data_IF_753970237569
#
_entry.id   IF_753970237569
#
_cell.length_a   1.000
_cell.length_b   1.000
_cell.length_c   1.000
_cell.angle_alpha   90.00
_cell.angle_beta   90.00
_cell.angle_gamma   90.00
#
_symmetry.space_group_name_H-M   'P 1'
#
loop_
_entity.id
_entity.type
_entity.pdbx_description
1 polymer ?
#
# COMPACT_ATOMS: atom_id res chain seq x y z
N UNK A 1 11.42 3.35 7.95
CA UNK A 1 10.27 3.84 7.97
C UNK A 1 10.26 4.24 6.08
N UNK A 2 9.07 3.40 5.69
CA UNK A 2 9.05 3.47 4.16
C UNK A 2 7.81 4.73 4.14
N UNK A 3 7.93 5.76 3.20
CA UNK A 3 7.17 6.74 2.57
C UNK A 3 6.74 6.94 1.32
N UNK A 4 7.02 5.44 0.53
CA UNK A 4 6.67 5.46 -1.23
C UNK A 4 5.42 5.65 -1.38
N UNK A 5 4.50 5.50 -0.63
CA UNK A 5 3.39 6.33 -1.29
C UNK A 5 2.44 7.27 -0.43
N UNK A 6 3.32 8.35 0.08
CA UNK A 6 2.92 9.29 1.24
C UNK A 6 2.04 10.45 0.50
N UNK A 7 2.36 10.38 -1.11
CA UNK A 7 1.88 11.53 -1.94
C UNK A 7 0.55 10.76 -2.66
N UNK A 8 0.18 9.29 -2.62
CA UNK A 8 -0.92 8.72 -3.37
C UNK A 8 -2.12 9.15 -2.71
N UNK A 9 -2.93 10.67 -2.65
CA UNK A 9 -3.69 11.09 -1.97
C UNK A 9 -5.56 10.11 -3.19
N UNK A 10 -6.19 9.45 -2.19
CA UNK A 10 -7.35 9.34 -3.68
C UNK A 10 -8.42 10.21 -3.68
N UNK A 11 -8.23 11.53 -2.63
CA UNK A 11 -8.89 12.49 -2.47
C UNK A 11 -8.16 14.08 -3.07
N UNK A 12 -9.02 14.85 -3.32
CA UNK A 12 -8.26 16.25 -3.74
C UNK A 12 -8.48 17.40 -2.59
N UNK A 13 -9.58 17.09 -1.87
CA UNK A 13 -9.04 18.06 -0.24
C UNK A 13 -8.39 17.26 0.43
N UNK A 14 -7.54 18.49 1.23
CA UNK A 14 -7.36 17.89 2.43
C UNK A 14 -8.02 17.62 3.16
N UNK A 15 -9.04 17.59 3.86
CA UNK A 15 -10.30 17.42 4.51
C UNK A 15 -10.55 16.26 4.12
N UNK A 16 -10.30 15.35 3.08
CA UNK A 16 -10.55 13.97 2.89
C UNK A 16 -9.39 13.50 2.68
N UNK A 17 -8.52 13.53 2.93
CA UNK A 17 -6.87 12.56 3.20
C UNK A 17 -6.79 12.03 4.42
N UNK A 18 -5.69 11.48 4.24
CA UNK A 18 -5.02 10.73 5.69
C UNK A 18 -3.97 11.54 5.89
N UNK A 19 -3.62 11.90 7.16
CA UNK A 19 -2.53 12.50 7.43
C UNK A 19 -1.75 11.45 8.08
N UNK A 20 -0.25 11.45 7.23
CA UNK A 20 0.76 10.73 7.90
C UNK A 20 1.91 11.83 8.97
N UNK A 21 2.32 11.50 9.76
CA UNK A 21 2.87 12.09 11.14
C UNK A 21 4.52 12.48 10.46
N UNK A 22 4.92 13.17 10.43
CA UNK A 22 6.58 12.96 10.14
C UNK A 22 7.71 12.44 11.10
N UNK A 23 7.63 11.23 10.51
CA UNK A 23 8.42 10.44 12.11
C UNK A 23 10.39 10.95 12.43
N UNK A 24 10.61 11.79 11.86
CA UNK A 24 11.70 12.14 12.38
C UNK A 24 11.41 13.22 13.33
N UNK A 25 10.49 14.64 12.96
CA UNK A 25 10.30 15.27 14.11
C UNK A 25 9.75 14.35 15.23
N UNK A 26 8.55 13.80 14.88
CA UNK A 26 8.30 12.97 16.44
C UNK A 26 9.54 12.15 16.80
N UNK A 27 10.36 11.59 16.74
CA UNK A 27 11.66 11.28 17.19
C UNK A 27 12.46 12.47 17.27
N UNK A 28 12.95 13.47 17.55
CA UNK A 28 13.35 14.13 17.81
C UNK A 28 13.02 14.73 19.14
N UNK A 29 11.55 14.77 18.99
CA UNK A 29 10.67 15.89 19.81
C UNK A 29 10.50 14.26 21.25
N UNK A 30 10.67 13.09 21.08
CA UNK A 30 10.89 12.06 21.60
C UNK A 30 12.13 11.80 22.28
N UNK A 31 13.16 12.95 22.02
CA UNK A 31 14.72 12.40 22.51
C UNK A 31 15.57 11.68 21.60
N UNK A 32 14.75 10.70 20.79
CA UNK A 32 15.34 9.37 20.19
C UNK A 32 15.85 10.09 18.60
N UNK A 33 16.35 11.19 18.37
CA UNK A 33 16.54 11.55 16.72
C UNK A 33 17.42 10.13 15.91
N UNK A 34 17.96 9.23 16.36
CA UNK A 34 18.74 8.70 15.75
C UNK A 34 17.96 6.92 15.79
N UNK A 35 16.58 7.07 16.30
CA UNK A 35 15.86 6.34 15.65
C UNK A 35 15.55 5.45 14.81
N UNK A 36 15.54 6.07 13.89
CA UNK A 36 14.72 6.04 12.17
C UNK A 36 15.79 5.90 11.01
N UNK A 37 15.27 5.65 10.26
CA UNK A 37 15.90 6.26 8.87
C UNK A 37 14.55 6.12 7.62
N UNK A 38 14.12 6.93 6.99
CA UNK A 38 13.17 7.42 6.71
C UNK A 38 13.82 7.82 4.69
N UNK A 39 12.82 6.35 4.04
CA UNK A 39 13.30 6.62 3.09
C UNK A 39 11.72 6.41 2.07
N UNK A 40 11.97 7.27 0.77
CA UNK A 40 11.05 7.18 -0.50
C UNK A 40 11.52 6.91 -1.65
N UNK A 41 10.82 6.80 -2.39
CA UNK A 41 10.60 6.84 -4.14
C UNK A 41 9.83 7.31 -5.04
N UNK A 42 10.32 7.18 -6.00
CA UNK A 42 9.24 7.94 -7.57
C UNK A 42 8.86 6.61 -8.16
N UNK A 43 9.14 5.37 -7.59
CA UNK A 43 8.67 4.09 -8.07
C UNK A 43 7.11 4.13 -8.57
N UNK A 44 6.63 4.15 -7.84
CA UNK A 44 5.16 4.78 -7.52
C UNK A 44 4.65 5.84 -8.33
N UNK A 45 5.29 6.75 -8.65
CA UNK A 45 5.25 8.15 -9.07
C UNK A 45 5.08 8.18 -10.51
N UNK A 46 6.79 7.76 -10.85
CA UNK A 46 6.79 7.79 -12.29
C UNK A 46 6.98 6.62 -13.05
N UNK A 47 7.99 6.19 -13.14
CA UNK A 47 8.17 4.90 -14.13
C UNK A 47 8.88 3.99 -13.18
N UNK A 48 8.44 2.52 -13.02
CA UNK A 48 9.44 1.36 -12.13
C UNK A 48 10.37 1.06 -13.66
N UNK A 49 11.30 0.96 -11.99
CA UNK A 49 13.40 1.06 -12.91
C UNK A 49 13.67 1.77 -13.42
N UNK A 50 13.20 2.96 -13.52
CA UNK A 50 13.83 4.18 -13.57
C UNK A 50 13.74 5.83 -12.66
N UNK A 51 13.08 5.08 -11.62
CA UNK A 51 12.91 5.74 -10.39
C UNK A 51 13.86 6.74 -9.70
N UNK A 52 14.00 7.47 -8.93
CA UNK A 52 14.72 7.67 -7.98
C UNK A 52 14.55 7.64 -6.61
N UNK A 53 15.03 7.77 -5.66
CA UNK A 53 15.24 7.14 -4.49
C UNK A 53 15.69 8.56 -3.29
N UNK A 54 15.37 8.77 -2.15
CA UNK A 54 16.05 9.42 -0.97
C UNK A 54 15.59 8.75 -0.07
N UNK A 55 17.25 9.04 1.10
CA UNK A 55 16.81 8.93 2.75
C UNK A 55 17.05 9.86 3.39
N UNK A 56 16.13 10.11 4.66
CA UNK A 56 16.52 10.71 5.31
C UNK A 56 16.82 10.47 6.84
N UNK A 57 17.44 10.78 7.35
CA UNK A 57 17.94 10.78 8.77
C UNK A 57 18.52 11.90 9.68
N UNK A 58 18.96 11.21 11.10
CA UNK A 58 19.51 12.47 11.47
C UNK A 58 20.93 12.41 11.58
N UNK A 59 21.70 13.76 11.65
CA UNK A 59 22.73 14.08 11.27
C UNK A 59 24.04 12.66 11.46
N UNK A 60 23.76 12.26 13.20
CA UNK A 60 24.99 10.91 13.29
C UNK A 60 24.76 10.07 12.17
N UNK A 61 23.38 9.26 11.72
CA UNK A 61 22.72 8.41 10.78
C UNK A 61 23.47 8.58 9.82
N UNK A 62 22.99 9.52 9.15
CA UNK A 62 23.70 10.06 7.60
C UNK A 62 25.39 9.98 7.68
N UNK A 63 26.20 10.31 8.74
CA UNK A 63 27.52 10.33 9.23
C UNK A 63 27.59 8.99 9.10
N UNK A 64 27.39 7.97 9.18
CA UNK A 64 27.44 6.74 9.34
C UNK A 64 27.12 6.21 8.05
N UNK A 65 25.85 5.82 7.42
CA UNK A 65 25.74 5.27 6.41
C UNK A 65 26.35 5.48 5.06
N UNK A 66 26.75 7.16 4.86
CA UNK A 66 27.88 7.54 3.86
C UNK A 66 28.72 7.34 3.97
N UNK A 67 29.45 6.45 4.96
CA UNK A 67 30.78 5.16 4.72
C UNK A 67 30.89 4.25 4.11
N UNK A 68 29.62 3.39 3.87
CA UNK A 68 28.83 2.69 3.04
C UNK A 68 29.00 3.15 1.64
N UNK A 69 27.47 3.94 1.62
CA UNK A 69 27.16 4.40 0.13
C UNK A 69 28.12 4.88 -0.48
N UNK A 70 29.54 5.57 -0.19
CA UNK A 70 30.38 6.39 -0.71
C UNK A 70 31.03 4.70 -1.52
N UNK A 71 31.12 3.91 -0.29
CA UNK A 71 31.97 2.90 -1.39
C UNK A 71 31.06 1.46 -2.53
N UNK A 72 29.43 1.78 -2.32
CA UNK A 72 29.00 0.90 -3.01
C UNK A 72 28.34 2.16 -4.31
N UNK A 73 28.28 3.24 -3.83
CA UNK A 73 27.96 4.20 -5.48
C UNK A 73 28.64 5.26 -5.63
N UNK A 74 29.26 5.53 -6.12
CA UNK A 74 30.44 7.07 -6.71
C UNK A 74 29.78 7.98 -6.92
N UNK A 75 28.22 7.65 -7.62
CA UNK A 75 27.47 8.67 -8.31
C UNK A 75 25.98 7.99 -8.29
N UNK A 76 25.25 8.57 -8.08
CA UNK A 76 23.79 8.53 -8.69
C UNK A 76 23.34 8.86 -10.09
N UNK A 77 22.76 7.96 -10.99
CA UNK A 77 22.01 8.46 -11.81
C UNK A 77 21.73 9.67 -12.23
N UNK A 78 22.44 10.65 -12.39
CA UNK A 78 22.19 12.32 -12.65
C UNK A 78 20.98 12.79 -14.14
N UNK A 79 21.21 11.67 -15.01
CA UNK A 79 20.30 11.62 -15.97
C UNK A 79 18.86 11.51 -15.78
N UNK A 80 18.86 10.51 -14.61
CA UNK A 80 17.55 9.97 -14.34
C UNK A 80 16.81 11.07 -13.32
N UNK A 81 17.52 11.73 -12.41
CA UNK A 81 17.28 13.11 -11.36
C UNK A 81 16.94 14.13 -12.63
N UNK A 82 17.94 14.26 -13.86
CA UNK A 82 17.64 15.53 -14.60
C UNK A 82 15.97 15.23 -15.47
N UNK A 83 15.91 14.01 -15.86
CA UNK A 83 14.50 13.66 -15.82
C UNK A 83 13.43 13.82 -15.59
N UNK A 84 13.35 13.61 -13.99
CA UNK A 84 12.39 13.57 -13.13
C UNK A 84 12.06 15.57 -12.96
N UNK A 85 13.30 15.81 -12.58
CA UNK A 85 13.32 17.73 -12.23
C UNK A 85 12.79 18.11 -14.03
N UNK A 86 13.22 17.85 -15.15
CA UNK A 86 12.12 18.36 -15.99
C UNK A 86 10.85 18.17 -16.54
N UNK A 87 10.59 16.46 -15.92
CA UNK A 87 8.78 16.35 -16.07
C UNK A 87 8.17 17.18 -14.83
N UNK A 88 8.86 17.14 -13.44
CA UNK A 88 7.75 17.66 -12.66
C UNK A 88 7.59 19.07 -12.20
N UNK A 89 9.48 19.86 -12.72
CA UNK A 89 9.09 20.88 -12.64
C UNK A 89 9.67 21.07 -10.74
N UNK A 90 8.67 21.14 -10.19
CA UNK A 90 8.45 21.31 -8.96
C UNK A 90 7.48 20.73 -8.42
N UNK A 91 7.06 20.65 -7.11
CA UNK A 91 6.28 20.00 -6.24
C UNK A 91 5.12 20.18 -6.90
N UNK A 92 4.47 21.13 -7.28
CA UNK A 92 3.09 21.47 -7.81
C UNK A 92 3.05 20.41 -8.87
N UNK A 93 4.09 20.41 -9.75
CA UNK A 93 4.18 19.44 -10.90
C UNK A 93 3.88 17.92 -10.18
N UNK A 94 4.64 17.34 -9.27
CA UNK A 94 4.20 16.45 -8.25
C UNK A 94 2.67 15.96 -8.17
N UNK A 95 2.04 17.30 -7.21
CA UNK A 95 0.84 16.79 -6.93
C UNK A 95 0.13 16.70 -8.39
N UNK A 96 0.45 17.48 -9.16
CA UNK A 96 -0.54 17.56 -10.20
C UNK A 96 -0.66 15.88 -10.90
N UNK A 97 0.20 15.58 -11.15
CA UNK A 97 1.08 14.20 -11.65
C UNK A 97 0.01 13.61 -10.79
N UNK A 98 0.08 13.44 -9.58
CA UNK A 98 -0.27 12.20 -8.72
C UNK A 98 -2.01 12.39 -8.75
N UNK A 99 -3.00 13.63 -8.42
CA UNK A 99 -4.08 13.89 -9.23
C UNK A 99 -4.65 13.25 -10.52
N UNK A 100 -3.63 12.73 -10.99
CA UNK A 100 -4.24 12.24 -12.57
C UNK A 100 -3.96 10.54 -12.04
N UNK A 101 -3.21 9.74 -11.26
CA UNK A 101 -3.28 8.78 -10.57
C UNK A 101 -4.41 8.74 -10.19
N UNK A 102 -4.65 9.38 -9.28
CA UNK A 102 -6.18 9.24 -7.86
C UNK A 102 -7.12 9.46 -8.89
N UNK A 103 -7.43 9.99 -9.91
CA UNK A 103 -8.12 9.93 -11.18
C UNK A 103 -8.59 8.02 -11.21
N UNK A 104 -7.59 8.10 -11.67
CA UNK A 104 -7.55 6.33 -12.20
C UNK A 104 -7.83 5.19 -11.22
N UNK A 105 -7.76 5.55 -10.19
CA UNK A 105 -7.15 4.54 -8.83
C UNK A 105 -8.83 4.84 -8.10
N UNK A 106 -8.94 5.96 -7.58
CA UNK A 106 -10.15 5.85 -6.81
C UNK A 106 -11.49 5.18 -7.42
N UNK A 107 -11.92 5.02 -8.48
CA UNK A 107 -12.91 4.71 -9.08
C UNK A 107 -13.03 2.81 -8.25
N UNK A 108 -11.45 2.70 -8.73
CA UNK A 108 -11.28 1.37 -8.16
C UNK A 108 -11.62 0.89 -6.80
N UNK A 109 -11.01 1.46 -6.24
CA UNK A 109 -11.25 1.35 -4.71
C UNK A 109 -12.79 1.36 -4.21
N UNK A 110 -13.51 2.95 -4.61
CA UNK A 110 -14.64 2.56 -4.71
C UNK A 110 -16.14 1.74 -4.43
N UNK A 111 -15.19 1.08 -5.98
CA UNK A 111 -16.40 -0.13 -6.23
C UNK A 111 -15.86 -1.13 -5.29
N UNK A 112 -14.69 -1.53 -5.09
CA UNK A 112 -14.27 -2.70 -4.06
C UNK A 112 -14.49 -2.33 -2.67
N UNK A 113 -14.51 -1.56 -2.17
CA UNK A 113 -15.26 -1.14 -1.10
C UNK A 113 -16.57 -1.18 -1.16
N UNK A 114 -17.55 -0.58 -1.85
CA UNK A 114 -18.53 -0.94 -2.29
C UNK A 114 -19.29 -2.02 -2.20
N UNK A 115 -18.38 -2.97 -3.00
CA UNK A 115 -18.84 -4.41 -3.17
C UNK A 115 -18.63 -5.38 -1.78
N UNK A 116 -17.38 -4.86 -1.11
CA UNK A 116 -17.84 -5.28 0.17
C UNK A 116 -18.32 -5.06 1.19
N UNK A 117 -18.93 -4.13 1.28
CA UNK A 117 -19.99 -3.61 2.00
C UNK A 117 -21.09 -4.03 1.47
N UNK A 118 -21.50 -3.82 0.50
CA UNK A 118 -22.81 -4.43 0.36
C UNK A 118 -22.81 -5.90 1.19
N UNK A 119 -21.94 -6.88 0.18
CA UNK A 119 -21.79 -8.01 0.19
C UNK A 119 -21.70 -8.57 1.75
N UNK A 120 -20.72 -7.88 2.32
CA UNK A 120 -20.11 -8.69 4.04
C UNK A 120 -20.82 -7.65 5.04
N UNK A 121 -21.16 -6.23 4.22
CA UNK A 121 -21.33 -5.50 5.71
C UNK A 121 -22.82 -6.19 6.68
N UNK A 122 -21.88 -6.15 7.77
CA UNK A 122 -23.29 -6.34 8.98
C UNK A 122 -22.78 -8.26 9.67
N UNK A 123 -22.06 -8.87 8.32
CA UNK A 123 -22.64 -9.72 8.62
C UNK A 123 -21.37 -10.59 9.83
N UNK A 124 -20.09 -9.72 10.08
CA UNK A 124 -19.44 -10.23 11.16
C UNK A 124 -18.08 -11.37 10.86
N UNK A 125 -18.07 -11.32 9.12
CA UNK A 125 -17.28 -12.56 8.97
C UNK A 125 -15.99 -11.96 8.10
N UNK A 126 -15.69 -10.36 8.37
CA UNK A 126 -14.57 -9.50 7.91
C UNK A 126 -15.09 -7.88 7.87
N UNK A 127 -13.68 -7.60 8.13
CA UNK A 127 -13.15 -5.93 8.14
C UNK A 127 -12.37 -5.63 7.41
N UNK A 128 -13.06 -4.50 6.79
CA UNK A 128 -11.69 -3.57 6.10
C UNK A 128 -11.37 -2.28 6.29
N UNK A 129 -10.05 -2.04 5.80
CA UNK A 129 -9.92 -0.52 6.29
C UNK A 129 -10.76 0.10 4.49
N UNK A 130 -10.98 1.53 4.41
CA UNK A 130 -11.80 2.50 4.11
C UNK A 130 -10.34 3.35 3.65
N UNK A 131 -8.93 3.12 2.75
CA UNK A 131 -8.44 3.91 2.83
C UNK A 131 -8.35 5.51 2.11
N UNK A 132 -7.97 6.54 2.38
CA UNK A 132 -8.10 7.64 1.79
C UNK A 132 -6.52 7.70 0.68
N UNK A 133 -5.90 6.74 0.57
CA UNK A 133 -4.51 7.21 -0.54
C UNK A 133 -3.85 5.72 -0.01
N UNK A 134 -2.95 5.17 -0.74
CA UNK A 134 -2.32 4.63 -1.25
C UNK A 134 -2.78 3.52 -2.17
N UNK A 135 -2.24 2.22 -1.92
CA UNK A 135 -2.46 1.48 -3.51
C UNK A 135 -3.14 0.01 -2.50
N UNK A 136 -3.88 -0.24 -1.38
CA UNK A 136 -4.18 -1.46 -0.68
C UNK A 136 -5.40 -1.06 0.22
N UNK A 137 -6.26 -1.85 0.53
CA UNK A 137 -6.80 -2.49 1.21
C UNK A 137 -6.76 -3.23 1.99
N UNK A 138 -6.77 -3.46 3.47
CA UNK A 138 -6.56 -4.45 4.39
C UNK A 138 -7.86 -4.83 4.86
N UNK A 139 -7.84 -6.21 4.53
CA UNK A 139 -9.05 -7.30 4.81
C UNK A 139 -8.55 -8.06 6.34
N UNK A 140 -9.65 -8.47 7.19
CA UNK A 140 -9.48 -9.08 8.45
C UNK A 140 -10.52 -10.28 7.97
N UNK A 141 -10.26 -11.69 7.53
CA UNK A 141 -11.54 -12.40 7.90
C UNK A 141 -11.41 -13.00 9.35
N UNK A 142 -12.17 -14.12 9.62
CA UNK A 142 -12.00 -15.17 10.07
C UNK A 142 -10.88 -15.34 10.58
N UNK A 143 -10.19 -15.94 12.31
CA UNK A 143 -9.12 -16.22 12.02
C UNK A 143 -8.99 -17.77 11.39
N UNK A 144 -8.10 -18.23 10.87
CA UNK A 144 -7.95 -19.10 9.87
C UNK A 144 -8.40 -19.26 9.07
N UNK A 145 -8.75 -18.20 8.72
CA UNK A 145 -9.57 -18.29 6.87
C UNK A 145 -8.97 -17.63 5.94
N UNK A 146 -7.37 -16.78 6.17
CA UNK A 146 -7.42 -15.86 4.73
C UNK A 146 -6.56 -16.95 3.73
N UNK A 147 -5.89 -18.15 4.34
CA UNK A 147 -4.89 -18.61 3.23
C UNK A 147 -6.01 -19.56 2.66
N UNK A 148 -7.14 -20.16 2.95
CA UNK A 148 -8.54 -21.24 2.35
C UNK A 148 -8.98 -19.66 1.46
N UNK A 149 -9.29 -19.26 1.72
CA UNK A 149 -10.05 -18.01 1.01
C UNK A 149 -8.63 -17.21 -0.06
N UNK A 150 -8.03 -16.98 -0.25
CA UNK A 150 -6.69 -16.99 -1.34
C UNK A 150 -6.71 -18.06 -1.99
N UNK A 151 -6.31 -18.98 -1.79
CA UNK A 151 -6.20 -20.66 -2.22
C UNK A 151 -7.35 -20.48 -3.51
N UNK A 152 -8.62 -20.49 -2.63
CA UNK A 152 -10.08 -20.34 -3.08
C UNK A 152 -10.05 -19.65 -4.36
N UNK A 153 -9.72 -18.15 -4.30
CA UNK A 153 -9.63 -16.89 -5.47
C UNK A 153 -8.88 -17.01 -6.47
N UNK A 154 -7.89 -17.92 -6.03
CA UNK A 154 -6.83 -18.44 -6.82
C UNK A 154 -7.55 -19.86 -8.02
N UNK A 155 -7.97 -20.65 -7.36
CA UNK A 155 -8.75 -22.06 -7.73
C UNK A 155 -9.90 -21.20 -8.72
N UNK A 156 -10.80 -19.96 -8.16
CA UNK A 156 -11.79 -19.55 -9.07
C UNK A 156 -10.86 -18.29 -10.24
N UNK A 157 -9.80 -18.13 -10.51
CA UNK A 157 -9.22 -17.42 -11.74
C UNK A 157 -8.55 -16.30 -11.28
N UNK A 158 -8.75 -15.99 -9.80
CA UNK A 158 -8.28 -14.78 -8.80
C UNK A 158 -7.06 -14.52 -8.17
N UNK A 159 -5.94 -14.30 -8.68
CA UNK A 159 -4.70 -13.78 -8.30
C UNK A 159 -4.44 -12.63 -7.47
N UNK A 160 -4.41 -13.03 -6.08
CA UNK A 160 -3.83 -12.56 -5.38
C UNK A 160 -2.29 -12.34 -4.46
N UNK A 161 -2.57 -11.24 -3.92
CA UNK A 161 -0.88 -11.13 -2.67
C UNK A 161 -1.27 -12.58 -1.96
N UNK A 162 -0.45 -13.14 -1.57
CA UNK A 162 -0.54 -14.31 -0.67
C UNK A 162 -0.73 -13.82 0.61
N UNK A 163 -1.48 -15.02 1.42
CA UNK A 163 -1.83 -14.91 2.87
C UNK A 163 -0.58 -14.74 3.64
N UNK A 164 -0.68 -13.75 4.54
CA UNK A 164 0.54 -13.63 5.72
C UNK A 164 1.57 -12.62 4.92
N UNK A 165 1.65 -11.62 3.85
CA UNK A 165 2.52 -11.24 3.11
C UNK A 165 2.42 -9.76 3.89
N UNK A 166 1.67 -9.40 4.72
CA UNK A 166 1.69 -8.15 5.57
C UNK A 166 2.59 -8.36 6.51
N UNK A 167 2.88 -9.31 7.18
CA UNK A 167 3.58 -9.98 8.28
C UNK A 167 4.99 -10.68 8.12
N UNK A 168 6.04 -10.05 9.20
CA UNK A 168 7.57 -10.68 8.89
C UNK A 168 7.26 -11.90 8.82
N UNK A 169 8.27 -12.41 7.89
CA UNK A 169 8.39 -13.93 7.66
C UNK A 169 7.19 -14.53 6.65
N UNK A 170 6.20 -13.84 6.53
CA UNK A 170 5.02 -14.38 5.90
C UNK A 170 4.07 -15.04 6.69
N UNK A 171 4.09 -14.55 8.08
CA UNK A 171 3.91 -15.47 9.25
C UNK A 171 2.59 -14.50 9.93
N UNK A 172 1.44 -14.66 9.53
CA UNK A 172 0.04 -13.85 10.33
C UNK A 172 -0.33 -14.79 11.44
N UNK A 173 -0.28 -14.83 12.52
CA UNK A 173 -0.51 -15.51 13.86
C UNK A 173 -1.72 -16.04 13.90
N UNK A 174 -2.83 -15.53 13.22
CA UNK A 174 -4.54 -15.32 13.29
C UNK A 174 -4.54 -16.05 11.75
N UNK A 175 -3.96 -15.89 10.53
CA UNK A 175 -4.41 -16.29 9.50
C UNK A 175 -5.55 -15.74 8.87
N UNK A 176 -5.60 -14.24 9.20
CA UNK A 176 -6.57 -13.53 9.31
C UNK A 176 -6.81 -12.60 7.46
N UNK A 177 -5.45 -12.01 7.83
CA UNK A 177 -5.20 -10.72 7.00
C UNK A 177 -5.11 -11.23 5.76
N UNK A 178 -5.58 -10.43 4.67
CA UNK A 178 -5.57 -10.29 3.30
C UNK A 178 -5.22 -8.89 2.88
N UNK A 179 -4.18 -8.98 1.75
CA UNK A 179 -4.09 -7.07 1.82
C UNK A 179 -4.55 -7.43 -0.25
N UNK A 180 -5.79 -6.22 -0.40
CA UNK A 180 -6.03 -6.46 -1.73
C UNK A 180 -5.61 -5.21 -2.74
N UNK A 181 -5.02 -5.32 -3.46
CA UNK A 181 -4.50 -4.43 -4.21
C UNK A 181 -5.56 -3.94 -5.42
N UNK A 182 -6.31 -3.00 -5.69
CA UNK A 182 -7.38 -2.68 -6.76
C UNK A 182 -6.60 -2.30 -8.17
N UNK A 183 -5.41 -1.78 -7.76
CA UNK A 183 -4.97 -0.79 -8.87
C UNK A 183 -4.63 -1.65 -10.28
N UNK A 184 -4.10 -2.68 -10.55
CA UNK A 184 -3.80 -3.26 -11.82
C UNK A 184 -4.78 -3.64 -12.87
N UNK A 185 -5.90 -4.13 -12.49
CA UNK A 185 -6.85 -4.89 -13.24
C UNK A 185 -7.58 -3.44 -14.04
N UNK A 186 -8.57 -3.13 -15.38
CA UNK A 186 -9.77 -2.78 -15.42
C UNK A 186 -10.75 -2.58 -14.48
N UNK A 187 -11.58 -1.93 -14.50
CA UNK A 187 -13.09 -1.98 -13.20
C UNK A 187 -13.61 -3.05 -13.72
N UNK A 188 -14.33 -3.25 -14.83
CA UNK A 188 -14.89 -4.35 -15.29
C UNK A 188 -14.30 -5.84 -14.67
N UNK A 189 -13.12 -6.02 -14.96
CA UNK A 189 -12.38 -6.93 -14.43
C UNK A 189 -12.33 -7.30 -12.87
N UNK A 190 -11.87 -5.92 -11.98
CA UNK A 190 -11.83 -6.01 -11.30
C UNK A 190 -13.58 -6.04 -9.98
N UNK A 191 -14.47 -5.44 -10.20
CA UNK A 191 -15.99 -6.00 -10.38
C UNK A 191 -15.99 -7.58 -9.94
N UNK A 192 -15.76 -8.42 -11.09
CA UNK A 192 -16.39 -9.82 -11.17
C UNK A 192 -15.03 -10.15 -9.91
N UNK A 193 -13.68 -9.80 -9.73
CA UNK A 193 -12.72 -10.11 -8.99
C UNK A 193 -13.02 -9.85 -7.66
N UNK A 194 -13.80 -8.87 -7.25
CA UNK A 194 -14.45 -8.86 -5.85
C UNK A 194 -15.64 -9.86 -5.69
N UNK A 195 -16.26 -9.53 -6.72
CA UNK A 195 -17.39 -10.63 -6.64
C UNK A 195 -16.88 -12.22 -5.87
N UNK A 196 -15.92 -13.15 -6.76
CA UNK A 196 -15.51 -13.73 -6.81
C UNK A 196 -14.58 -13.87 -5.02
N UNK A 197 -14.18 -12.68 -4.51
CA UNK A 197 -13.04 -12.72 -3.41
C UNK A 197 -14.48 -12.96 -2.45
N UNK A 198 -15.99 -11.97 -1.99
CA UNK A 198 -16.60 -12.28 -1.31
C UNK A 198 -16.94 -13.31 -1.66
N UNK A 199 -17.74 -14.16 -2.36
CA UNK A 199 -18.06 -15.48 -2.13
C UNK A 199 -17.09 -16.55 -1.51
N UNK A 200 -15.86 -16.50 -1.72
CA UNK A 200 -15.08 -17.18 -1.01
C UNK A 200 -14.90 -16.60 0.24
N UNK A 201 -14.95 -15.53 0.89
CA UNK A 201 -14.77 -15.28 2.08
C UNK A 201 -16.14 -16.04 2.69
N UNK A 202 -17.13 -15.58 2.07
CA UNK A 202 -18.19 -16.07 2.49
C UNK A 202 -18.37 -17.74 2.86
N UNK A 203 -17.79 -18.56 1.82
CA UNK A 203 -17.97 -20.18 1.98
C UNK A 203 -16.94 -20.49 3.20
N UNK A 204 -15.61 -19.86 2.93
CA UNK A 204 -14.48 -19.96 4.31
C UNK A 204 -15.10 -19.79 5.45
N UNK A 205 -16.30 -18.77 5.72
CA UNK A 205 -16.29 -18.75 7.02
C UNK A 205 -17.67 -19.16 7.50
N UNK A 206 -18.21 -19.88 6.50
CA UNK A 206 -19.37 -20.78 6.41
C UNK A 206 -19.17 -22.24 6.99
N UNK A 207 -18.03 -22.68 6.42
CA UNK A 207 -17.42 -23.93 6.66
C UNK A 207 -16.54 -23.95 8.26
N UNK A 208 -15.86 -22.55 8.18
CA UNK A 208 -15.25 -22.55 9.81
C UNK A 208 -16.61 -22.52 10.83
N UNK A 209 -17.04 -21.70 11.02
CA UNK A 209 -18.45 -21.74 11.83
C UNK A 209 -19.30 -23.18 11.69
N UNK A 210 -19.46 -23.85 10.71
CA UNK A 210 -19.58 -25.48 10.95
C UNK A 210 -18.82 -26.33 11.55
N UNK A 211 -17.48 -26.18 11.58
CA UNK A 211 -16.78 -26.97 12.29
C UNK A 211 -16.37 -26.79 13.72
N UNK A 212 -16.98 -26.06 14.58
CA UNK A 212 -16.91 -25.59 15.75
C UNK A 212 -17.91 -25.57 16.35
#
# INVERSE_FOLDING_TARGET
WDNAYSVHHLYDDEKDQDFLLEILDECEKAGNPDMVYKFTSTSKISFPGSGIAALAASKANLDDIRKYITVQTIGHDKLNQLRHVKFFKDLEGVHAHMKKHAAILRPKFEMVEATLEKELGGLGIGEWTTPKGGYFISFESLDGCAKKIVAMAKEAGVVMTGAGATYPYGKDPKDSNIRIAPSFPPIEELEKAAQVFVVCVKLASVEKLLAE
#
